data_IF_651089591491
#
_entry.id   IF_651089591491
#
_cell.length_a   1.000
_cell.length_b   1.000
_cell.length_c   1.000
_cell.angle_alpha   90.00
_cell.angle_beta   90.00
_cell.angle_gamma   90.00
#
_symmetry.space_group_name_H-M   'P 1'
#
loop_
_entity.id
_entity.type
_entity.pdbx_description
1 polymer ?
#
# COMPACT_ATOMS: atom_id res chain seq x y z
N UNK A 1 -28.88 5.72 -10.21
CA UNK A 1 -28.30 4.15 -10.55
C UNK A 1 -29.43 3.51 -10.33
N UNK A 2 -29.89 2.44 -11.56
CA UNK A 2 -30.85 1.64 -11.19
C UNK A 2 -30.26 0.25 -10.92
N UNK A 3 -31.76 -0.44 -10.65
CA UNK A 3 -31.50 -2.12 -10.43
C UNK A 3 -31.88 -2.56 -11.67
N UNK A 4 -30.98 -3.69 -12.17
CA UNK A 4 -31.41 -4.40 -13.09
C UNK A 4 -32.64 -5.78 -13.10
N UNK A 5 -33.05 -5.79 -14.16
CA UNK A 5 -34.06 -7.20 -14.03
C UNK A 5 -33.79 -8.36 -13.40
N UNK A 6 -32.26 -8.41 -12.75
CA UNK A 6 -31.46 -9.56 -12.13
C UNK A 6 -31.29 -8.90 -10.36
N UNK A 7 -31.59 -7.76 -10.35
CA UNK A 7 -31.33 -7.18 -9.10
C UNK A 7 -29.60 -6.86 -8.87
N UNK A 8 -28.97 -6.61 -10.02
CA UNK A 8 -27.95 -6.14 -9.74
C UNK A 8 -27.85 -4.42 -10.29
N UNK A 9 -26.84 -4.14 -9.49
CA UNK A 9 -26.56 -2.45 -9.16
C UNK A 9 -25.44 -2.30 -9.58
N UNK A 10 -24.65 -0.63 -10.35
CA UNK A 10 -23.36 -0.83 -10.42
C UNK A 10 -22.86 0.30 -8.93
N UNK A 11 -21.76 -0.25 -8.38
CA UNK A 11 -21.60 0.99 -7.44
C UNK A 11 -19.97 2.03 -8.07
N UNK A 12 -21.03 3.38 -7.91
CA UNK A 12 -19.83 3.56 -8.22
C UNK A 12 -17.83 3.91 -7.63
N UNK A 13 -17.29 4.35 -8.60
CA UNK A 13 -15.76 4.33 -8.48
C UNK A 13 -15.71 4.88 -6.77
N UNK A 14 -16.10 6.11 -6.79
CA UNK A 14 -15.59 6.51 -5.58
C UNK A 14 -16.06 5.99 -4.36
N UNK A 15 -17.18 5.63 -4.50
CA UNK A 15 -17.37 4.47 -3.45
C UNK A 15 -17.23 3.03 -3.10
N UNK A 16 -16.25 2.85 -4.50
CA UNK A 16 -15.74 1.07 -4.61
C UNK A 16 -14.29 1.74 -3.82
N UNK A 17 -13.76 2.56 -3.90
CA UNK A 17 -12.42 3.25 -3.25
C UNK A 17 -12.75 3.28 -2.06
N UNK A 18 -13.80 3.88 -1.36
CA UNK A 18 -13.96 4.43 0.06
C UNK A 18 -13.82 3.31 0.85
N UNK A 19 -14.74 1.55 0.39
CA UNK A 19 -15.42 0.86 1.11
C UNK A 19 -13.88 -0.28 0.50
N UNK A 20 -13.33 -0.19 -0.10
CA UNK A 20 -12.03 -0.78 -0.52
C UNK A 20 -12.24 -2.06 -1.60
N UNK A 21 -13.72 -1.96 -2.28
CA UNK A 21 -14.14 -2.98 -3.18
C UNK A 21 -13.32 -3.31 -4.26
N UNK A 22 -12.80 -3.90 -5.07
CA UNK A 22 -11.63 -3.91 -5.89
C UNK A 22 -12.73 -4.76 -6.97
N UNK A 23 -12.44 -4.46 -8.50
CA UNK A 23 -12.93 -5.56 -9.32
C UNK A 23 -12.44 -6.87 -8.91
N UNK A 24 -13.39 -7.57 -9.21
CA UNK A 24 -13.07 -9.36 -8.56
C UNK A 24 -12.96 -9.74 -7.24
N UNK A 25 -13.41 -8.84 -6.45
CA UNK A 25 -13.62 -8.96 -4.98
C UNK A 25 -14.60 -9.32 -4.57
N UNK A 26 -14.77 -10.56 -4.00
CA UNK A 26 -15.78 -10.99 -3.50
C UNK A 26 -16.73 -10.06 -1.90
N UNK A 27 -17.71 -10.39 -2.16
CA UNK A 27 -19.00 -9.08 -0.79
C UNK A 27 -19.71 -9.99 -0.03
N UNK A 28 -19.71 -9.80 1.08
CA UNK A 28 -21.10 -10.47 1.71
C UNK A 28 -22.38 -9.13 2.08
N UNK A 29 -22.74 -9.49 1.76
CA UNK A 29 -24.79 -8.80 1.79
C UNK A 29 -25.00 -9.48 3.27
N UNK A 30 -25.47 -8.17 3.96
CA UNK A 30 -26.53 -8.07 5.23
C UNK A 30 -27.39 -7.52 4.98
N UNK A 31 -28.47 -7.67 5.83
CA UNK A 31 -29.77 -6.73 5.94
C UNK A 31 -30.03 -5.98 7.38
N UNK A 32 -29.45 -5.05 7.44
CA UNK A 32 -29.59 -4.13 8.89
C UNK A 32 -30.83 -3.31 8.69
N UNK A 33 -32.27 -3.78 8.86
CA UNK A 33 -33.57 -3.03 8.77
C UNK A 33 -33.73 -2.53 7.40
N UNK A 34 -33.96 -1.55 6.85
CA UNK A 34 -34.20 -1.26 5.60
C UNK A 34 -32.69 -0.86 4.40
N UNK A 35 -32.09 -1.24 5.01
CA UNK A 35 -30.31 -0.99 4.58
C UNK A 35 -29.69 -2.46 4.63
N UNK A 36 -29.24 -2.35 2.47
CA UNK A 36 -27.71 -2.88 2.35
C UNK A 36 -27.04 -3.00 2.75
N UNK A 37 -26.42 -3.57 3.04
CA UNK A 37 -24.55 -3.29 3.67
C UNK A 37 -23.92 -4.40 3.15
N UNK A 38 -22.85 -3.92 2.47
CA UNK A 38 -21.90 -4.02 1.52
C UNK A 38 -20.52 -4.41 2.41
N UNK A 39 -20.44 -5.36 3.02
CA UNK A 39 -18.91 -5.99 3.23
C UNK A 39 -18.16 -6.82 2.22
N UNK A 40 -16.57 -5.93 2.41
CA UNK A 40 -15.98 -6.81 1.64
C UNK A 40 -15.48 -7.51 2.19
N UNK A 41 -15.12 -8.88 1.86
CA UNK A 41 -15.41 -10.14 2.46
C UNK A 41 -13.20 -9.77 1.99
N UNK A 42 -12.85 -10.08 2.85
CA UNK A 42 -10.89 -9.80 3.36
C UNK A 42 -10.48 -10.50 2.49
N UNK A 43 -10.35 -10.64 1.33
CA UNK A 43 -9.49 -11.86 0.82
C UNK A 43 -8.20 -11.21 1.02
N UNK A 44 -7.21 -12.05 1.70
CA UNK A 44 -6.13 -11.44 2.37
C UNK A 44 -5.03 -11.00 1.19
N UNK A 45 -5.23 -10.93 0.02
CA UNK A 45 -4.18 -10.64 -1.25
C UNK A 45 -3.73 -9.39 -1.17
N UNK A 46 -4.53 -7.91 -0.73
CA UNK A 46 -4.10 -6.95 0.05
C UNK A 46 -3.32 -6.52 0.47
N UNK A 47 -3.42 -6.87 2.10
CA UNK A 47 -2.44 -7.13 2.97
C UNK A 47 -0.90 -8.02 3.16
N UNK A 48 -1.31 -9.07 2.32
CA UNK A 48 -0.33 -9.80 1.87
C UNK A 48 0.50 -9.78 0.81
N UNK A 49 0.28 -8.94 -0.09
CA UNK A 49 1.20 -8.29 -1.37
C UNK A 49 2.27 -7.16 -0.98
N UNK A 50 1.47 -6.45 0.22
CA UNK A 50 1.94 -5.18 0.70
C UNK A 50 3.11 -5.70 1.87
N UNK A 51 2.58 -6.74 2.72
CA UNK A 51 3.74 -7.65 3.76
C UNK A 51 4.64 -8.39 2.91
N UNK A 52 4.58 -9.17 1.99
CA UNK A 52 5.33 -9.82 0.88
C UNK A 52 6.87 -8.80 0.42
N UNK A 53 6.06 -7.74 -0.66
CA UNK A 53 6.94 -7.31 -0.44
C UNK A 53 7.78 -6.43 0.77
N UNK A 54 7.26 -5.78 1.59
CA UNK A 54 8.55 -5.71 2.40
C UNK A 54 9.39 -6.57 3.07
N UNK A 55 8.57 -7.80 3.13
CA UNK A 55 9.45 -9.15 3.58
C UNK A 55 10.24 -9.16 2.43
N UNK A 56 10.57 -8.68 1.29
CA UNK A 56 11.01 -9.22 0.00
C UNK A 56 12.40 -7.53 -0.04
N UNK A 57 11.85 -6.65 0.30
CA UNK A 57 12.73 -5.81 0.35
C UNK A 57 13.89 -5.97 1.94
N UNK A 58 13.35 -6.49 2.78
CA UNK A 58 13.87 -6.79 3.77
C UNK A 58 15.27 -7.31 3.85
N UNK A 59 15.27 -8.64 3.35
CA UNK A 59 15.98 -9.46 2.84
C UNK A 59 17.00 -8.94 1.69
N UNK A 60 16.68 -8.25 0.77
CA UNK A 60 17.54 -7.41 -0.07
C UNK A 60 18.10 -6.37 0.73
N UNK A 61 17.45 -5.69 1.69
CA UNK A 61 18.43 -4.98 2.45
C UNK A 61 19.71 -5.62 3.48
N UNK A 62 19.36 -6.68 3.89
CA UNK A 62 20.02 -7.48 4.36
C UNK A 62 21.06 -8.15 3.80
N UNK A 63 21.22 -8.54 2.90
CA UNK A 63 21.95 -9.15 1.70
C UNK A 63 23.46 -7.82 1.11
N UNK A 64 22.77 -6.77 1.29
CA UNK A 64 23.67 -5.68 1.08
C UNK A 64 24.89 -5.33 2.17
N UNK A 65 26.60 -5.02 1.53
CA UNK A 65 27.01 -4.90 2.05
C UNK A 65 26.78 -3.76 3.21
N UNK A 66 27.67 -3.69 4.37
CA UNK A 66 27.97 -3.04 5.60
C UNK A 66 27.35 -1.65 5.20
N UNK A 67 28.94 -1.27 4.36
CA UNK A 67 28.65 -0.06 3.80
C UNK A 67 26.68 0.86 3.46
N UNK A 68 26.08 0.41 2.52
CA UNK A 68 24.97 0.55 2.18
C UNK A 68 23.94 0.12 2.98
N UNK A 69 24.18 -0.71 3.83
CA UNK A 69 22.76 -0.78 4.91
C UNK A 69 22.26 0.33 5.54
N UNK A 70 23.35 1.55 5.54
CA UNK A 70 23.07 2.68 6.52
C UNK A 70 22.33 4.34 5.39
N UNK A 71 22.54 3.63 3.84
CA UNK A 71 22.55 5.05 2.58
C UNK A 71 21.16 4.43 2.79
N UNK A 72 20.27 5.65 2.08
CA UNK A 72 18.99 5.45 1.42
C UNK A 72 19.10 5.14 -0.15
N UNK A 73 17.89 5.01 -0.32
CA UNK A 73 17.72 4.57 -2.02
C UNK A 73 18.80 5.49 -2.92
N UNK A 74 18.67 6.65 -2.82
CA UNK A 74 18.84 7.92 -3.58
C UNK A 74 20.45 8.17 -2.88
N UNK A 75 21.16 8.13 -2.11
CA UNK A 75 22.34 8.05 -1.88
C UNK A 75 22.86 6.82 -2.51
N UNK A 76 22.64 5.41 -2.89
CA UNK A 76 23.31 4.51 -3.46
C UNK A 76 23.31 4.53 -5.33
N UNK A 77 22.13 5.51 -5.52
CA UNK A 77 22.05 5.49 -6.88
C UNK A 77 23.11 6.45 -7.04
N UNK A 78 23.39 7.85 -6.48
CA UNK A 78 24.17 8.87 -6.65
C UNK A 78 25.57 8.10 -6.35
N UNK A 79 26.19 7.32 -5.57
CA UNK A 79 27.25 6.53 -5.28
C UNK A 79 27.34 6.23 -6.69
N UNK A 80 26.58 5.18 -7.15
CA UNK A 80 26.81 3.96 -8.10
C UNK A 80 27.08 5.05 -9.37
N UNK A 81 26.17 6.10 -10.27
CA UNK A 81 25.99 7.15 -10.47
C UNK A 81 28.15 7.60 -10.88
N UNK A 82 28.69 7.57 -9.75
CA UNK A 82 30.04 8.40 -9.30
C UNK A 82 29.92 9.50 -9.00
N UNK A 83 28.97 9.97 -8.50
CA UNK A 83 29.02 10.97 -7.76
C UNK A 83 29.14 11.05 -6.19
N UNK A 84 30.22 11.01 -6.19
CA UNK A 84 30.41 10.96 -4.57
C UNK A 84 30.79 12.57 -3.48
N UNK A 85 30.62 12.54 -2.07
CA UNK A 85 31.22 11.54 -1.26
C UNK A 85 30.42 11.22 -0.09
N UNK A 86 30.62 9.94 0.20
CA UNK A 86 31.05 9.17 1.44
C UNK A 86 31.66 10.51 2.44
N UNK A 87 30.31 11.25 3.21
CA UNK A 87 30.24 11.53 4.76
C UNK A 87 29.47 13.19 4.13
N UNK A 88 28.00 13.13 4.54
CA UNK A 88 27.06 14.50 4.90
C UNK A 88 26.53 13.92 6.63
N UNK A 89 26.97 14.96 7.75
CA UNK A 89 26.61 14.65 8.91
C UNK A 89 25.11 14.97 9.17
N UNK A 90 24.37 14.00 9.68
CA UNK A 90 22.65 14.10 9.22
C UNK A 90 22.47 15.41 10.34
N UNK A 91 22.02 16.27 9.37
CA UNK A 91 20.68 17.46 10.28
C UNK A 91 19.72 16.54 10.77
N UNK A 92 19.58 17.08 12.24
CA UNK A 92 18.16 16.12 12.69
C UNK A 92 17.12 16.58 11.79
N UNK A 93 16.11 16.40 11.56
CA UNK A 93 15.07 16.46 10.77
C UNK A 93 14.30 17.46 12.03
N UNK A 94 14.01 18.47 11.97
CA UNK A 94 13.24 19.60 12.44
C UNK A 94 11.67 18.63 12.98
N UNK A 95 11.54 18.32 14.63
CA UNK A 95 10.24 17.81 14.83
C UNK A 95 9.48 18.91 14.94
N UNK A 96 8.38 19.26 13.48
CA UNK A 96 7.78 20.04 13.36
C UNK A 96 6.76 19.96 14.55
N UNK A 97 6.48 20.23 15.69
CA UNK A 97 5.40 20.44 16.72
C UNK A 97 4.32 21.28 16.13
N UNK A 98 3.12 20.47 15.77
CA UNK A 98 1.97 20.62 15.62
C UNK A 98 0.85 19.94 15.73
#
# INVERSE_FOLDING_TARGET
>A
MQVTGKGQVTIPKHIRNAAGVAPGSEVEFSLEGSRIVITPVATAVRNDRRAALRKAAARVRASLAPEFRQLGAQEIMEFLRGDEPLNKPRRPAARGSR
#
